data_IF_673476680451
#
_entry.id   IF_673476680451
#
_cell.length_a   1.000
_cell.length_b   1.000
_cell.length_c   1.000
_cell.angle_alpha   90.00
_cell.angle_beta   90.00
_cell.angle_gamma   90.00
#
_symmetry.space_group_name_H-M   'P 1'
#
loop_
_entity.id
_entity.type
_entity.pdbx_description
1 polymer ?
#
# COMPACT_ATOMS: atom_id res chain seq x y z
N UNK A 1 14.84 16.30 -3.13
CA UNK A 1 15.02 15.07 -3.91
C UNK A 1 13.96 14.20 -3.59
N UNK A 2 13.32 13.77 -4.89
CA UNK A 2 12.16 12.65 -5.29
C UNK A 2 12.75 11.34 -5.03
N UNK A 3 11.97 10.89 -3.79
CA UNK A 3 12.46 9.34 -3.56
C UNK A 3 12.36 8.52 -4.68
N UNK A 4 13.24 8.14 -5.56
CA UNK A 4 13.00 6.58 -6.27
C UNK A 4 12.49 5.83 -5.90
N UNK A 5 11.46 5.50 -6.27
CA UNK A 5 10.50 4.10 -5.55
C UNK A 5 11.66 3.04 -6.00
N UNK A 6 11.68 2.00 -5.07
CA UNK A 6 12.74 0.75 -4.74
C UNK A 6 12.14 0.25 -5.94
N UNK A 7 12.36 -0.58 -7.09
CA UNK A 7 11.97 -1.70 -7.87
C UNK A 7 11.28 -2.99 -7.37
N UNK A 8 10.46 -3.10 -6.84
CA UNK A 8 9.91 -4.39 -5.96
C UNK A 8 11.22 -5.71 -6.54
N UNK A 9 11.43 -6.09 -5.26
CA UNK A 9 12.43 -7.30 -5.54
C UNK A 9 11.93 -8.36 -6.15
N UNK A 10 10.71 -8.72 -6.37
CA UNK A 10 9.75 -9.99 -7.34
C UNK A 10 9.84 -9.39 -8.55
N UNK A 11 10.02 -8.03 -9.44
CA UNK A 11 10.06 -7.98 -10.60
C UNK A 11 11.23 -8.67 -11.19
N UNK A 12 12.76 -8.69 -10.14
CA UNK A 12 14.03 -9.31 -10.61
C UNK A 12 14.11 -10.74 -10.23
N UNK A 13 13.28 -11.29 -9.95
CA UNK A 13 12.70 -12.80 -9.20
C UNK A 13 11.77 -13.23 -10.35
N UNK A 14 10.69 -12.69 -11.19
CA UNK A 14 10.15 -12.85 -12.60
C UNK A 14 10.96 -12.69 -13.74
N UNK A 15 11.86 -12.16 -13.49
CA UNK A 15 13.03 -11.74 -14.51
C UNK A 15 13.89 -13.02 -14.64
N UNK A 16 14.29 -13.58 -13.57
CA UNK A 16 15.18 -14.69 -13.20
C UNK A 16 14.42 -16.30 -13.25
N UNK A 17 13.32 -16.20 -13.36
CA UNK A 17 12.35 -17.37 -13.97
C UNK A 17 12.26 -17.17 -15.65
N UNK A 18 12.37 -16.11 -16.20
CA UNK A 18 12.55 -16.33 -17.35
C UNK A 18 13.61 -16.62 -18.17
N UNK A 19 14.72 -15.84 -17.56
CA UNK A 19 16.31 -16.30 -17.92
C UNK A 19 16.38 -17.76 -17.39
N UNK A 20 16.33 -18.20 -16.35
CA UNK A 20 16.37 -19.86 -16.20
C UNK A 20 16.16 -20.96 -16.87
N UNK A 21 14.44 -20.43 -17.20
CA UNK A 21 13.70 -21.15 -18.13
C UNK A 21 13.01 -22.05 -17.26
N UNK A 22 12.61 -21.73 -16.35
CA UNK A 22 11.71 -22.09 -15.12
C UNK A 22 11.94 -21.44 -13.86
N UNK A 23 10.55 -22.10 -12.89
CA UNK A 23 10.35 -22.47 -11.65
C UNK A 23 10.57 -22.82 -10.45
N UNK A 24 11.36 -24.41 -10.84
CA UNK A 24 11.27 -25.43 -10.34
C UNK A 24 12.41 -25.19 -8.62
N UNK A 25 13.23 -24.48 -9.07
CA UNK A 25 14.01 -24.48 -7.52
C UNK A 25 12.88 -23.61 -6.55
N UNK A 26 11.62 -22.57 -6.81
CA UNK A 26 11.04 -21.93 -6.12
C UNK A 26 10.19 -22.82 -5.96
N UNK A 27 9.67 -24.61 -5.90
CA UNK A 27 8.78 -25.19 -6.02
C UNK A 27 8.38 -25.47 -4.69
N UNK A 28 8.82 -25.42 -3.53
CA UNK A 28 8.62 -25.26 -2.01
C UNK A 28 7.96 -24.17 -1.51
N UNK A 29 7.97 -22.72 -2.40
CA UNK A 29 7.63 -21.33 -1.83
C UNK A 29 5.95 -21.19 -2.09
N UNK A 30 5.53 -21.24 -0.51
CA UNK A 30 3.95 -21.27 -0.86
C UNK A 30 3.07 -19.55 -0.94
N UNK A 31 4.18 -18.98 -0.31
CA UNK A 31 3.08 -17.82 0.02
C UNK A 31 4.78 -17.18 -0.40
N UNK A 32 4.55 -15.16 -0.89
CA UNK A 32 5.30 -14.73 -1.20
C UNK A 32 4.44 -13.49 -0.68
N UNK A 33 5.32 -12.61 0.34
CA UNK A 33 4.48 -11.54 0.89
C UNK A 33 5.27 -10.71 0.11
N UNK A 34 4.29 -9.53 -0.11
CA UNK A 34 4.89 -8.32 -1.45
C UNK A 34 4.31 -7.04 -0.60
N UNK A 35 5.51 -6.05 -0.03
CA UNK A 35 4.72 -4.94 0.80
C UNK A 35 5.89 -3.91 1.02
N UNK A 36 5.86 -2.67 1.32
CA UNK A 36 6.69 -1.55 1.37
C UNK A 36 7.09 -0.40 0.27
N UNK A 37 5.97 -0.70 -0.68
CA UNK A 37 5.49 -0.19 -1.60
C UNK A 37 4.55 -0.71 -2.90
N UNK A 38 4.09 0.22 -3.53
CA UNK A 38 2.58 -0.14 -4.37
C UNK A 38 3.00 -1.23 -5.27
N UNK A 39 2.25 -2.15 -5.67
CA UNK A 39 2.40 -3.48 -6.08
C UNK A 39 1.37 -2.97 -7.16
N UNK A 40 1.40 -2.95 -8.71
CA UNK A 40 0.44 -2.53 -9.56
C UNK A 40 -0.36 -4.03 -10.02
N UNK A 41 -1.54 -4.02 -10.07
CA UNK A 41 -2.23 -5.60 -10.02
C UNK A 41 -1.70 -6.43 -11.43
N UNK A 42 -1.08 -5.81 -12.41
CA UNK A 42 -0.44 -6.42 -13.44
C UNK A 42 0.75 -7.22 -12.75
N UNK A 43 1.57 -6.53 -12.29
CA UNK A 43 2.49 -7.27 -11.24
C UNK A 43 2.26 -8.38 -10.61
N UNK A 44 1.29 -7.96 -9.53
CA UNK A 44 1.14 -8.89 -8.34
C UNK A 44 -0.15 -10.14 -9.48
N UNK A 45 -0.47 -10.10 -10.32
CA UNK A 45 -1.32 -11.30 -11.03
C UNK A 45 -0.09 -12.15 -11.86
N UNK A 46 1.20 -11.77 -11.71
CA UNK A 46 2.36 -12.65 -12.62
C UNK A 46 2.54 -13.58 -11.37
N UNK A 47 2.61 -13.14 -10.39
CA UNK A 47 3.18 -14.06 -8.93
C UNK A 47 2.31 -15.41 -9.44
N UNK A 48 1.08 -15.57 -9.10
CA UNK A 48 0.77 -16.89 -8.98
C UNK A 48 1.14 -17.73 -10.32
N UNK A 49 1.15 -17.02 -11.03
CA UNK A 49 1.19 -17.26 -12.53
C UNK A 49 2.74 -17.91 -12.87
N UNK A 50 3.63 -17.08 -12.78
CA UNK A 50 5.01 -16.93 -13.01
C UNK A 50 5.69 -17.84 -12.13
N UNK A 51 5.72 -17.60 -10.82
CA UNK A 51 6.35 -18.29 -9.48
C UNK A 51 5.36 -19.58 -8.96
N UNK A 52 4.04 -19.33 -8.90
CA UNK A 52 3.66 -20.66 -8.89
C UNK A 52 2.88 -20.65 -7.08
N UNK A 53 3.04 -20.01 -7.07
CA UNK A 53 2.81 -19.52 -4.93
C UNK A 53 1.78 -18.24 -5.31
N UNK A 54 1.42 -18.39 -3.84
CA UNK A 54 0.31 -17.34 -3.21
C UNK A 54 0.73 -15.70 -3.10
N UNK A 55 0.46 -14.79 -3.43
CA UNK A 55 0.71 -13.56 -3.36
C UNK A 55 -0.02 -13.24 -1.61
N UNK A 56 0.24 -12.65 -0.76
CA UNK A 56 0.12 -11.94 0.15
C UNK A 56 0.36 -10.24 -0.22
N UNK A 57 -0.57 -9.18 -0.52
CA UNK A 57 0.04 -7.79 -0.27
C UNK A 57 0.13 -7.46 1.60
N UNK A 58 1.20 -6.39 1.80
CA UNK A 58 1.29 -6.28 2.77
C UNK A 58 1.53 -4.49 3.41
N UNK A 59 0.96 -4.14 3.53
CA UNK A 59 0.78 -2.56 3.81
C UNK A 59 0.55 -2.03 5.10
N UNK A 60 2.23 -1.85 5.16
CA UNK A 60 1.99 -1.29 6.63
C UNK A 60 3.17 -0.21 7.21
N UNK A 61 2.99 0.19 8.38
CA UNK A 61 4.07 1.41 8.61
C UNK A 61 4.84 1.38 10.17
N UNK A 62 6.16 1.39 10.37
CA UNK A 62 6.70 1.35 11.80
C UNK A 62 6.21 1.80 12.88
N UNK A 63 5.28 2.84 12.55
CA UNK A 63 4.29 3.63 13.48
C UNK A 63 3.22 2.72 14.18
N UNK A 64 2.61 1.42 13.35
CA UNK A 64 1.89 0.78 14.01
C UNK A 64 0.78 0.00 12.74
N UNK A 65 0.12 0.02 12.11
CA UNK A 65 -1.27 0.00 11.36
C UNK A 65 -0.58 -1.35 10.43
N UNK A 66 -0.85 -2.21 10.63
CA UNK A 66 -0.82 -3.21 9.20
C UNK A 66 -1.97 -4.24 8.78
N UNK A 67 -1.28 -3.98 7.55
CA UNK A 67 -3.15 -4.49 6.57
C UNK A 67 -2.31 -5.76 5.57
N UNK A 68 -3.34 -6.51 5.60
CA UNK A 68 -2.89 -8.00 4.52
C UNK A 68 -4.20 -8.21 4.10
N UNK A 69 -4.41 -8.46 3.00
CA UNK A 69 -4.59 -9.47 1.93
C UNK A 69 -4.75 -11.10 2.92
N UNK A 70 -6.00 -11.51 3.02
CA UNK A 70 -6.32 -12.53 3.85
C UNK A 70 -5.85 -14.02 2.60
N UNK A 71 -5.30 -15.31 3.35
CA UNK A 71 -4.64 -16.26 2.52
C UNK A 71 -6.49 -17.11 1.37
N UNK A 72 -7.32 -16.70 2.34
CA UNK A 72 -8.77 -16.76 1.19
C UNK A 72 -9.60 -15.96 0.89
N UNK A 73 -8.75 -15.18 1.07
CA UNK A 73 -9.32 -13.93 -0.09
C UNK A 73 -9.56 -13.98 -1.82
N UNK A 74 -10.33 -13.84 -2.41
CA UNK A 74 -10.37 -13.75 -3.68
C UNK A 74 -9.00 -13.06 -4.82
N UNK A 75 -9.01 -14.17 -5.26
CA UNK A 75 -7.88 -13.31 -6.28
C UNK A 75 -8.17 -11.84 -6.89
N UNK A 76 -9.36 -11.40 -7.24
CA UNK A 76 -9.62 -9.98 -7.30
C UNK A 76 -9.09 -9.41 -5.95
N UNK A 77 -9.58 -9.53 -4.37
CA UNK A 77 -9.09 -8.90 -3.33
C UNK A 77 -7.54 -8.59 -3.41
N UNK A 78 -6.66 -9.94 -3.54
CA UNK A 78 -5.24 -10.20 -2.95
C UNK A 78 -4.72 -9.29 -4.74
N UNK A 79 -4.96 -8.64 -5.84
CA UNK A 79 -4.62 -8.57 -6.76
C UNK A 79 -4.74 -7.22 -7.05
N UNK A 80 -5.81 -6.57 -6.17
CA UNK A 80 -6.35 -5.37 -6.64
C UNK A 80 -6.37 -4.26 -5.21
N UNK A 81 -5.81 -4.65 -3.91
CA UNK A 81 -6.09 -3.86 -2.43
C UNK A 81 -4.67 -4.25 -1.94
N UNK A 82 -4.46 -3.93 -0.46
CA UNK A 82 -3.73 -4.05 -0.01
C UNK A 82 -4.24 -4.58 1.69
N UNK A 83 -5.25 -4.92 1.36
CA UNK A 83 -5.62 -5.92 2.15
C UNK A 83 -6.56 -4.73 3.16
N UNK A 84 -6.70 -5.17 4.51
CA UNK A 84 -7.20 -4.59 5.68
C UNK A 84 -6.67 -5.21 7.30
N UNK A 85 -6.89 -4.04 7.75
CA UNK A 85 -6.22 -4.47 9.41
C UNK A 85 -5.96 -5.47 9.69
N UNK A 86 -5.24 -5.99 10.34
CA UNK A 86 -4.65 -6.86 10.97
C UNK A 86 -5.57 -7.18 12.38
N UNK A 87 -5.90 -6.26 13.35
CA UNK A 87 -6.50 -6.19 14.42
C UNK A 87 -8.26 -5.82 14.04
N UNK A 88 -9.21 -6.54 14.85
CA UNK A 88 -10.92 -6.07 14.87
C UNK A 88 -10.35 -4.61 15.27
N UNK A 89 -9.77 -4.20 16.27
CA UNK A 89 -9.86 -3.05 17.49
C UNK A 89 -8.84 -1.95 16.36
N UNK A 90 -8.41 -2.20 15.20
CA UNK A 90 -7.49 -1.29 14.28
C UNK A 90 -8.89 -0.13 13.40
N UNK A 91 -9.01 0.98 13.97
CA UNK A 91 -10.03 1.63 13.94
C UNK A 91 -9.15 2.49 12.37
N UNK A 92 -9.71 2.70 11.36
CA UNK A 92 -8.93 2.82 10.12
C UNK A 92 -9.93 4.13 9.27
N UNK A 93 -10.12 4.75 8.98
CA UNK A 93 -11.30 6.39 8.46
C UNK A 93 -10.33 7.11 7.41
N UNK A 94 -10.75 7.43 6.54
CA UNK A 94 -10.52 8.57 5.28
C UNK A 94 -10.59 9.92 5.52
N UNK A 95 -9.76 10.89 5.58
CA UNK A 95 -9.99 12.35 6.12
C UNK A 95 -9.94 12.95 4.37
N UNK A 96 -10.62 14.37 4.26
CA UNK A 96 -10.36 15.17 3.53
C UNK A 96 -9.26 16.11 4.16
N UNK A 97 -8.55 17.13 3.16
CA UNK A 97 -7.88 17.84 3.12
C UNK A 97 -8.09 18.82 4.87
N UNK A 98 -9.16 18.78 4.80
CA UNK A 98 -9.82 19.74 5.98
C UNK A 98 -9.86 19.13 7.57
N UNK A 99 -9.90 17.65 6.97
CA UNK A 99 -9.87 16.58 8.02
C UNK A 99 -10.90 15.98 9.09
N UNK A 100 -12.00 16.44 7.40
CA UNK A 100 -13.07 15.51 8.02
C UNK A 100 -13.55 14.44 7.70
N UNK A 101 -14.24 13.19 8.12
CA UNK A 101 -14.31 12.41 7.86
C UNK A 101 -14.54 11.82 5.94
N UNK A 102 -14.42 10.96 5.45
CA UNK A 102 -14.92 11.01 3.81
C UNK A 102 -15.64 9.50 3.38
N UNK A 103 -16.52 9.17 3.01
CA UNK A 103 -17.44 8.34 2.76
C UNK A 103 -17.00 6.76 2.27
N UNK A 104 -16.97 5.68 1.96
CA UNK A 104 -16.61 4.75 1.69
C UNK A 104 -16.15 4.73 0.46
N UNK A 105 -14.94 4.13 -0.28
CA UNK A 105 -14.69 4.56 -1.71
C UNK A 105 -14.11 5.61 -1.61
N UNK A 106 -14.19 6.44 -1.27
CA UNK A 106 -13.88 8.33 -1.46
C UNK A 106 -12.15 8.03 -1.18
N UNK A 107 -11.32 8.80 -2.20
CA UNK A 107 -9.87 9.44 -1.81
C UNK A 107 -9.19 9.98 -1.00
N UNK A 108 -8.74 9.79 0.34
CA UNK A 108 -7.93 10.70 0.94
C UNK A 108 -7.34 10.07 1.96
N UNK A 109 -6.96 11.11 3.11
CA UNK A 109 -5.69 10.73 3.83
C UNK A 109 -6.25 9.64 4.77
N UNK A 110 -5.17 8.56 5.33
CA UNK A 110 -5.35 7.65 6.26
C UNK A 110 -5.15 8.14 7.31
N UNK A 111 -6.50 7.87 8.15
CA UNK A 111 -6.32 8.49 9.72
C UNK A 111 -6.43 7.27 10.39
N UNK A 112 -5.81 6.37 11.35
CA UNK A 112 -5.28 5.32 12.20
C UNK A 112 -4.94 5.60 13.93
N UNK A 113 -5.55 4.51 14.53
CA UNK A 113 -5.32 4.24 15.62
C UNK A 113 -5.65 2.56 16.26
N UNK A 114 -4.85 1.87 17.15
CA UNK A 114 -5.20 1.07 17.59
C UNK A 114 -4.18 0.22 18.73
N UNK A 115 -4.37 -0.79 19.14
CA UNK A 115 -3.44 -1.69 20.13
C UNK A 115 -1.96 -1.40 20.25
N UNK A 116 -1.63 -1.40 18.52
CA UNK A 116 -0.16 -1.40 18.43
C UNK A 116 0.06 -0.30 17.61
N UNK A 117 -0.44 0.40 17.26
CA UNK A 117 -0.03 1.72 16.71
C UNK A 117 -0.06 3.01 17.71
N UNK A 118 1.43 2.96 17.72
CA UNK A 118 2.38 4.89 18.72
C UNK A 118 1.03 6.04 18.94
N UNK A 119 1.30 6.22 19.85
CA UNK A 119 1.08 7.76 20.29
C UNK A 119 1.40 8.89 20.35
N UNK A 120 2.66 8.86 19.61
CA UNK A 120 3.83 9.75 19.08
C UNK A 120 5.05 9.44 18.76
N UNK A 121 5.98 10.13 18.09
CA UNK A 121 7.32 9.66 18.16
C UNK A 121 7.84 10.07 18.98
N UNK A 122 9.11 9.87 19.87
CA UNK A 122 9.88 10.34 20.93
C UNK A 122 10.75 11.51 20.31
N UNK A 123 10.59 12.46 21.52
CA UNK A 123 11.21 13.62 21.79
C UNK A 123 10.53 14.41 20.69
N UNK A 124 9.74 14.77 19.99
CA UNK A 124 9.62 14.94 19.36
C UNK A 124 7.98 16.19 19.01
N UNK A 125 7.62 16.44 20.30
CA UNK A 125 6.46 17.68 20.08
C UNK A 125 5.85 18.31 18.87
N UNK A 126 6.91 18.96 18.40
CA UNK A 126 6.12 19.73 17.24
C UNK A 126 5.88 19.18 15.98
N UNK A 127 6.40 17.85 16.05
CA UNK A 127 6.17 17.03 14.80
C UNK A 127 4.52 16.23 15.12
N UNK A 128 4.58 15.54 16.30
CA UNK A 128 3.54 14.96 16.88
C UNK A 128 2.17 15.86 16.89
N UNK A 129 2.31 17.10 17.08
CA UNK A 129 0.91 18.26 16.98
C UNK A 129 0.55 18.35 15.46
N UNK A 130 1.54 17.89 14.43
CA UNK A 130 0.94 17.69 13.29
C UNK A 130 0.86 16.02 12.87
N UNK A 131 0.96 15.51 13.22
CA UNK A 131 0.61 14.27 12.73
C UNK A 131 -0.15 12.82 13.88
N UNK A 132 -0.79 13.82 14.51
CA UNK A 132 -2.09 13.16 15.13
C UNK A 132 -3.21 14.22 15.92
N UNK A 133 -4.59 13.82 15.41
CA UNK A 133 -5.63 14.94 15.88
C UNK A 133 -5.53 14.63 16.95
N UNK A 134 -6.94 15.54 17.58
CA UNK A 134 -7.33 15.37 18.69
C UNK A 134 -7.96 14.51 19.35
N UNK A 135 -8.21 13.22 19.10
CA UNK A 135 -8.48 11.65 19.35
C UNK A 135 -7.81 11.42 19.56
N UNK A 136 -6.38 11.35 19.11
CA UNK A 136 -5.28 10.37 18.94
C UNK A 136 -4.92 9.62 18.09
N UNK A 137 -5.66 9.67 16.28
CA UNK A 137 -5.82 8.82 15.15
C UNK A 137 -4.08 9.97 14.82
N UNK A 138 -3.49 9.11 14.35
CA UNK A 138 -2.41 8.91 13.55
C UNK A 138 -2.75 9.34 12.07
N UNK A 139 -2.04 9.96 11.74
CA UNK A 139 -2.19 10.09 10.28
C UNK A 139 -0.70 9.98 9.37
N UNK A 140 -0.48 8.70 8.89
CA UNK A 140 0.12 8.23 7.96
C UNK A 140 0.96 9.07 6.94
N UNK A 141 0.45 10.03 6.08
CA UNK A 141 0.41 10.87 5.37
C UNK A 141 -0.09 10.00 3.74
N UNK A 142 -0.34 8.66 3.73
CA UNK A 142 -0.84 8.23 2.45
C UNK A 142 -2.17 8.34 2.18
N UNK A 143 -2.70 8.14 0.81
CA UNK A 143 -3.75 8.42 0.29
C UNK A 143 -4.53 7.20 -0.09
N UNK A 144 -5.18 6.82 0.64
CA UNK A 144 -6.22 5.67 0.22
C UNK A 144 -7.85 5.86 0.28
N UNK A 145 -8.39 4.73 -0.49
CA UNK A 145 -9.90 4.39 -0.02
C UNK A 145 -10.00 3.03 0.48
N UNK A 146 -11.40 2.99 1.30
CA UNK A 146 -11.85 1.69 1.94
C UNK A 146 -12.89 1.50 1.21
N UNK A 147 -12.84 0.09 1.12
CA UNK A 147 -14.80 0.00 0.22
C UNK A 147 -15.09 -0.92 1.36
N UNK A 148 -16.81 -1.26 1.31
CA UNK A 148 -17.46 -1.69 1.95
C UNK A 148 -17.18 -3.02 2.76
N UNK A 149 -16.37 -3.69 2.26
CA UNK A 149 -15.78 -4.80 3.22
C UNK A 149 -14.37 -4.56 4.07
N UNK A 150 -13.83 -3.43 4.28
CA UNK A 150 -13.02 -2.57 4.58
C UNK A 150 -11.80 -3.13 4.00
N UNK A 151 -11.44 -2.98 2.96
CA UNK A 151 -10.68 -3.27 2.27
C UNK A 151 -9.59 -2.09 1.95
N UNK A 152 -8.69 -1.99 1.73
CA UNK A 152 -7.72 -0.65 1.45
C UNK A 152 -7.31 -0.70 0.03
N UNK A 153 -7.11 0.33 -0.62
CA UNK A 153 -6.22 1.03 -1.58
C UNK A 153 -5.69 1.42 -1.61
N UNK A 154 -4.17 2.03 -2.32
CA UNK A 154 -3.27 2.87 -2.02
C UNK A 154 -3.30 3.49 -2.90
N UNK A 155 -3.41 5.00 -3.00
CA UNK A 155 -3.30 5.41 -4.40
C UNK A 155 -2.10 6.90 -4.89
N UNK A 156 -1.20 6.64 -2.95
CA UNK A 156 -0.14 7.24 -3.36
C UNK A 156 -0.32 8.39 -2.03
N UNK A 157 0.77 9.11 -1.75
CA UNK A 157 0.76 10.20 -0.79
C UNK A 157 0.79 11.48 -0.76
N UNK A 158 0.07 12.16 0.16
CA UNK A 158 -0.08 13.44 0.63
C UNK A 158 1.05 14.49 -0.35
N UNK A 159 2.37 14.21 -0.02
CA UNK A 159 3.52 14.95 -0.96
C UNK A 159 4.13 14.77 -1.72
N UNK A 160 3.23 13.51 -2.50
CA UNK A 160 3.99 12.66 -3.70
C UNK A 160 2.73 13.05 -4.93
N UNK A 161 1.98 14.04 -4.73
CA UNK A 161 1.15 14.73 -5.25
C UNK A 161 1.86 15.64 -6.15
N UNK A 162 1.60 16.25 -7.86
CA UNK A 162 1.83 17.08 -8.50
C UNK A 162 0.71 18.54 -8.62
N UNK A 163 0.97 19.14 -8.21
CA UNK A 163 -0.31 20.28 -8.78
C UNK A 163 -0.42 20.46 -9.82
N UNK A 164 -0.46 20.32 -10.94
CA UNK A 164 -0.64 21.11 -11.98
C UNK A 164 -2.14 22.21 -12.13
N UNK A 165 -1.99 23.31 -11.70
CA UNK A 165 -2.90 24.21 -12.27
C UNK A 165 -4.07 24.02 -11.67
N UNK A 166 -4.73 23.27 -10.31
CA UNK A 166 -5.29 22.71 -9.63
C UNK A 166 -5.79 21.51 -9.85
N UNK A 167 -5.57 20.37 -10.75
CA UNK A 167 -5.65 19.23 -10.77
C UNK A 167 -4.20 18.74 -10.31
N UNK A 168 -4.80 17.91 -9.67
CA UNK A 168 -4.37 16.72 -8.38
C UNK A 168 -3.24 15.79 -9.29
N UNK A 169 -2.43 15.55 -9.55
CA UNK A 169 -1.78 14.29 -10.30
C UNK A 169 -0.81 13.78 -9.45
N UNK A 170 -1.27 11.78 -9.88
CA UNK A 170 -0.13 11.37 -8.99
C UNK A 170 1.30 10.72 -9.39
N UNK A 171 2.12 11.78 -9.12
CA UNK A 171 3.56 11.33 -9.91
C UNK A 171 3.92 9.88 -10.44
N UNK A 172 2.99 8.63 -9.53
CA UNK A 172 3.55 7.72 -9.83
C UNK A 172 2.07 7.02 -10.89
N UNK A 173 1.31 7.61 -11.35
CA UNK A 173 0.38 7.34 -12.78
C UNK A 173 1.25 7.43 -13.75
N UNK A 174 1.87 8.64 -13.70
CA UNK A 174 3.14 9.28 -14.97
C UNK A 174 4.44 8.02 -14.92
N UNK A 175 4.61 7.76 -13.92
CA UNK A 175 5.85 6.54 -13.65
C UNK A 175 5.74 5.34 -14.72
N UNK A 176 4.10 4.78 -13.89
CA UNK A 176 3.81 3.86 -14.10
C UNK A 176 3.48 3.60 -16.06
N UNK A 177 3.07 4.87 -16.37
CA UNK A 177 2.75 5.03 -17.65
C UNK A 177 4.50 5.17 -18.77
N UNK A 178 5.00 5.69 -18.17
CA UNK A 178 6.34 6.09 -18.49
C UNK A 178 7.67 4.63 -18.38
N UNK A 179 7.14 3.80 -17.28
CA UNK A 179 7.76 2.27 -17.14
C UNK A 179 7.98 1.74 -18.58
N UNK A 180 9.27 1.25 -19.52
CA UNK A 180 9.47 0.82 -20.73
C UNK A 180 8.91 -0.30 -20.92
N UNK A 181 7.78 -0.81 -21.71
CA UNK A 181 7.33 -1.50 -22.42
C UNK A 181 8.32 -1.97 -23.50
N UNK A 182 9.76 -2.06 -23.19
CA UNK A 182 10.77 -2.90 -23.97
C UNK A 182 9.72 -4.07 -25.21
N UNK A 183 9.53 -3.77 -26.06
CA UNK A 183 9.41 -4.93 -27.14
C UNK A 183 10.39 -5.49 -27.42
#
# INVERSE_FOLDING_TARGET
>A
MPRRWCRPAVSLWLQAIQEWGGNAPLASLRLLQVGGARLSATLAARIPAEIGCQLQQVFGMAEGLVNYTRLNDSPERIINTQGRPMCPDDEVWVADADGNPLPPGEIGRLMTRGPYTFRGYFNSPQHNASAFDANGFYCSGDLISIDQDGYITVHGREKDQINRGGEKIAAEEIENLLLPTRR
#
